data_IF_441696116373
#
_entry.id   IF_441696116373
#
_cell.length_a   1.000
_cell.length_b   1.000
_cell.length_c   1.000
_cell.angle_alpha   90.00
_cell.angle_beta   90.00
_cell.angle_gamma   90.00
#
_symmetry.space_group_name_H-M   'P 1'
#
loop_
_entity.id
_entity.type
_entity.pdbx_description
1 polymer ?
#
# COMPACT_ATOMS: atom_id res chain seq x y z
N UNK A 1 2.15 8.99 -9.79
CA UNK A 1 1.85 9.29 -8.33
C UNK A 1 1.88 8.51 -7.21
N UNK A 2 3.81 8.21 -6.78
CA UNK A 2 2.83 7.37 -5.73
C UNK A 2 2.73 7.64 -4.26
N UNK A 3 1.94 7.53 -3.69
CA UNK A 3 0.95 8.23 -2.31
C UNK A 3 1.80 7.40 -0.86
N UNK A 4 2.24 8.54 -0.33
CA UNK A 4 2.90 7.91 1.01
C UNK A 4 4.56 7.92 1.27
N UNK A 5 4.83 8.29 0.07
CA UNK A 5 6.55 7.64 -0.23
C UNK A 5 7.16 7.86 0.52
N UNK A 6 7.43 7.94 1.78
CA UNK A 6 8.27 8.20 3.31
C UNK A 6 8.07 6.77 3.89
N UNK A 7 6.83 5.67 3.56
CA UNK A 7 6.92 4.33 4.44
C UNK A 7 7.78 3.61 3.64
N UNK A 8 8.28 2.54 4.11
CA UNK A 8 8.78 1.40 4.10
C UNK A 8 8.64 1.38 2.88
N UNK A 9 7.15 0.46 1.76
CA UNK A 9 6.85 0.30 0.65
C UNK A 9 7.30 1.60 -0.52
N UNK A 10 6.23 2.61 -0.29
CA UNK A 10 5.65 3.71 -1.00
C UNK A 10 7.50 4.31 -1.38
N UNK A 11 8.58 3.79 -0.29
CA UNK A 11 9.88 4.46 -0.65
C UNK A 11 10.61 3.68 -1.82
N UNK A 12 10.62 2.37 -1.63
CA UNK A 12 10.78 0.98 -2.33
C UNK A 12 10.65 1.67 -3.77
N UNK A 13 8.76 1.22 -3.92
CA UNK A 13 8.73 1.58 -5.04
C UNK A 13 9.14 3.22 -6.00
N UNK A 14 9.23 3.86 -5.37
CA UNK A 14 9.96 5.60 -5.96
C UNK A 14 10.83 5.12 -6.24
N UNK A 15 12.08 4.74 -5.31
CA UNK A 15 13.48 4.22 -6.12
C UNK A 15 12.97 3.59 -6.88
N UNK A 16 12.72 2.42 -7.15
CA UNK A 16 12.43 1.49 -8.25
C UNK A 16 12.18 2.13 -9.61
N UNK A 17 11.10 2.98 -9.31
CA UNK A 17 10.55 3.82 -10.47
C UNK A 17 11.63 4.42 -11.16
N UNK A 18 12.30 5.45 -10.23
CA UNK A 18 13.53 6.03 -10.55
C UNK A 18 14.35 5.44 -11.37
N UNK A 19 15.04 4.73 -11.01
CA UNK A 19 15.80 3.08 -11.75
C UNK A 19 15.79 2.94 -12.88
N UNK A 20 14.64 2.46 -13.20
CA UNK A 20 13.69 2.52 -14.38
C UNK A 20 13.65 3.29 -15.47
N UNK A 21 13.68 4.28 -14.70
CA UNK A 21 14.23 5.91 -15.70
C UNK A 21 12.50 7.13 -15.40
N UNK A 22 11.70 6.06 -14.74
CA UNK A 22 10.16 7.39 -14.46
C UNK A 22 10.71 8.72 -13.99
N UNK A 23 9.57 9.52 -14.31
CA UNK A 23 9.09 10.32 -13.83
C UNK A 23 8.43 10.23 -12.68
N UNK A 24 8.80 10.66 -11.43
CA UNK A 24 7.99 9.82 -10.64
C UNK A 24 7.26 11.48 -9.74
N UNK A 25 6.03 11.58 -9.29
CA UNK A 25 5.78 12.62 -8.41
C UNK A 25 5.29 11.40 -6.87
N UNK A 26 6.02 11.91 -5.86
CA UNK A 26 5.79 11.01 -4.31
C UNK A 26 4.92 12.11 -3.11
N UNK A 27 3.87 11.52 -2.64
CA UNK A 27 3.14 12.12 -1.49
C UNK A 27 3.70 11.67 -0.08
N UNK A 28 3.86 13.16 0.82
CA UNK A 28 4.60 12.53 2.27
C UNK A 28 3.21 13.73 2.85
N UNK A 29 2.98 13.27 4.51
CA UNK A 29 2.44 13.88 5.10
C UNK A 29 2.05 15.37 5.69
N UNK A 30 4.11 15.62 6.15
CA UNK A 30 4.55 16.65 6.07
C UNK A 30 6.12 16.41 6.00
N UNK A 31 6.69 17.86 6.30
CA UNK A 31 8.19 17.58 5.99
C UNK A 31 8.61 17.44 6.88
N UNK A 32 8.34 16.58 7.84
CA UNK A 32 9.10 15.90 8.84
C UNK A 32 10.55 15.34 8.39
N UNK A 33 11.55 16.03 9.12
CA UNK A 33 12.99 15.65 8.18
C UNK A 33 13.37 14.57 8.27
N UNK A 34 13.22 13.67 9.72
CA UNK A 34 13.41 12.41 9.79
C UNK A 34 12.71 11.18 8.80
N UNK A 35 11.54 11.73 8.34
CA UNK A 35 10.96 11.09 7.80
C UNK A 35 10.94 11.03 6.20
N UNK A 36 11.49 12.39 5.66
CA UNK A 36 11.29 12.84 4.15
C UNK A 36 13.30 12.76 3.70
N UNK A 37 14.00 13.03 5.02
CA UNK A 37 15.43 13.19 4.82
C UNK A 37 16.22 12.03 2.84
N UNK A 38 15.58 10.55 3.32
CA UNK A 38 15.88 9.79 2.35
C UNK A 38 15.31 9.59 0.98
N UNK A 39 13.98 10.81 0.70
CA UNK A 39 13.25 11.10 -0.32
C UNK A 39 13.92 12.36 -0.58
N UNK A 40 14.40 12.97 0.39
CA UNK A 40 15.11 14.11 -0.28
C UNK A 40 16.66 13.83 -1.08
N UNK A 41 17.10 13.02 -0.65
CA UNK A 41 18.92 12.05 -1.43
C UNK A 41 17.87 11.84 -2.12
N UNK A 42 17.23 10.79 -2.67
CA UNK A 42 16.59 10.60 -3.79
C UNK A 42 16.64 11.02 -4.82
N UNK A 43 16.17 12.54 -3.97
CA UNK A 43 15.39 13.80 -5.28
C UNK A 43 16.73 14.45 -5.64
N UNK A 44 17.78 14.65 -5.14
CA UNK A 44 19.49 14.82 -5.09
C UNK A 44 20.32 13.92 -6.54
N UNK A 45 19.36 12.45 -6.10
CA UNK A 45 20.44 11.67 -6.86
C UNK A 45 19.77 11.48 -8.72
N UNK A 46 18.30 11.85 -8.67
CA UNK A 46 17.64 12.10 -9.45
C UNK A 46 17.52 13.15 -9.69
N UNK A 47 17.63 14.45 -10.13
CA UNK A 47 17.46 15.84 -10.33
C UNK A 47 16.35 15.68 -11.51
N UNK A 48 15.45 16.40 -11.59
CA UNK A 48 14.37 16.40 -12.44
C UNK A 48 13.67 15.42 -12.46
N UNK A 49 13.58 14.15 -12.12
CA UNK A 49 12.99 13.23 -12.23
C UNK A 49 12.22 12.81 -10.74
N UNK A 50 12.23 13.28 -9.72
CA UNK A 50 11.73 13.39 -8.37
C UNK A 50 10.66 14.53 -7.90
N UNK A 51 9.74 14.48 -7.92
CA UNK A 51 9.01 15.57 -7.17
C UNK A 51 8.26 15.07 -5.67
N UNK A 52 8.32 15.69 -4.87
CA UNK A 52 8.13 15.13 -3.40
C UNK A 52 6.59 16.31 -2.91
N UNK A 53 5.51 16.44 -3.07
CA UNK A 53 4.51 16.90 -2.57
C UNK A 53 3.44 16.71 -1.54
N UNK A 54 3.14 17.74 -0.36
CA UNK A 54 2.73 17.85 0.44
C UNK A 54 0.87 16.86 0.15
N UNK A 55 0.56 16.00 0.73
CA UNK A 55 -0.64 15.75 0.88
C UNK A 55 -1.55 14.60 1.34
N UNK A 56 -2.06 14.50 2.37
CA UNK A 56 -2.77 13.87 3.60
C UNK A 56 -4.06 13.64 2.92
N UNK A 57 -4.40 11.90 2.95
CA UNK A 57 -5.37 11.13 2.73
C UNK A 57 -6.95 11.97 3.09
N UNK A 58 -6.74 12.89 4.18
CA UNK A 58 -7.85 13.19 5.06
C UNK A 58 -7.96 14.61 4.83
N UNK A 59 -7.50 15.02 3.58
CA UNK A 59 -7.18 16.40 3.42
C UNK A 59 -7.94 16.45 2.27
N UNK A 60 -8.93 16.59 1.72
CA UNK A 60 -10.05 16.84 0.28
C UNK A 60 -9.09 17.65 -0.63
N UNK A 61 -8.92 17.32 -1.76
CA UNK A 61 -8.31 18.30 -2.97
C UNK A 61 -6.98 17.85 -2.54
N UNK A 62 -5.93 17.70 -1.27
CA UNK A 62 -4.84 17.62 -1.41
C UNK A 62 -3.97 16.88 -2.64
N UNK A 63 -4.90 15.93 -2.89
CA UNK A 63 -3.52 15.16 -4.30
C UNK A 63 -4.43 15.53 -5.76
N UNK A 64 -5.17 16.51 -5.92
CA UNK A 64 -5.77 17.17 -7.09
C UNK A 64 -4.29 17.85 -7.97
N UNK A 65 -3.54 18.90 -7.35
CA UNK A 65 -2.10 19.02 -7.73
C UNK A 65 -1.83 17.93 -8.55
N UNK A 66 -0.90 16.73 -7.73
CA UNK A 66 -0.20 15.20 -8.07
C UNK A 66 -0.67 14.92 -8.79
N UNK A 67 -1.93 14.72 -9.43
CA UNK A 67 -2.86 13.48 -9.93
C UNK A 67 -3.23 14.53 -11.35
N UNK A 68 -3.03 15.29 -11.09
CA UNK A 68 -2.99 16.44 -12.13
C UNK A 68 -1.74 16.53 -13.91
N UNK A 69 -0.50 16.18 -13.25
CA UNK A 69 1.03 16.12 -13.26
C UNK A 69 0.89 14.91 -14.01
N UNK A 70 0.43 13.26 -14.11
CA UNK A 70 0.81 11.96 -13.84
C UNK A 70 -0.37 11.53 -14.37
N UNK A 71 -0.13 10.31 -15.44
CA UNK A 71 -0.41 9.63 -16.20
C UNK A 71 -1.06 8.06 -15.38
N UNK A 72 0.01 8.10 -14.00
CA UNK A 72 -0.51 6.98 -13.80
C UNK A 72 -0.43 7.20 -12.14
N UNK A 73 -1.51 6.76 -10.77
CA UNK A 73 -1.58 6.90 -9.52
C UNK A 73 -1.63 5.25 -9.24
N UNK A 74 -0.12 5.42 -8.03
CA UNK A 74 0.13 3.71 -7.24
C UNK A 74 -0.51 4.30 -5.94
N UNK A 75 -1.34 3.59 -5.68
CA UNK A 75 -2.28 4.53 -3.74
C UNK A 75 -1.72 3.22 -3.47
N UNK A 76 -0.03 3.20 -2.31
CA UNK A 76 0.12 2.67 -1.78
C UNK A 76 -0.15 3.16 -0.24
N UNK A 77 -0.48 4.24 0.12
CA UNK A 77 -0.38 4.89 1.49
C UNK A 77 -2.15 4.36 1.97
N UNK A 78 -1.55 3.55 3.39
CA UNK A 78 -2.28 3.14 4.49
C UNK A 78 -1.93 3.99 5.93
N UNK A 79 -2.71 3.86 6.62
CA UNK A 79 -2.27 3.73 7.74
C UNK A 79 -1.90 2.12 8.22
N UNK A 80 -0.78 1.77 8.54
CA UNK A 80 -0.15 0.87 8.98
C UNK A 80 0.27 1.13 10.83
N UNK A 81 -0.47 0.40 11.56
CA UNK A 81 -0.63 0.51 12.89
C UNK A 81 0.49 -0.56 13.93
N UNK A 82 1.39 0.42 14.29
CA UNK A 82 2.60 -0.11 15.25
C UNK A 82 2.29 -0.01 16.96
N UNK A 83 1.41 0.48 16.83
CA UNK A 83 0.96 0.74 18.42
C UNK A 83 -0.36 0.50 18.97
N UNK A 84 -0.80 0.18 20.37
CA UNK A 84 -2.35 0.32 20.57
C UNK A 84 -3.27 1.29 19.92
N UNK A 85 -4.10 0.58 19.68
CA UNK A 85 -5.52 1.95 18.87
C UNK A 85 -6.63 1.70 19.81
N UNK A 86 -6.87 2.95 20.37
CA UNK A 86 -8.27 2.83 21.22
C UNK A 86 -9.48 3.26 20.18
N UNK A 87 -9.44 4.08 18.79
CA UNK A 87 -9.95 4.66 18.47
C UNK A 87 -9.86 4.11 16.70
N UNK A 88 -10.60 2.96 16.44
CA UNK A 88 -10.17 2.04 15.12
C UNK A 88 -10.74 3.23 13.77
N UNK A 89 -12.05 4.00 14.23
CA UNK A 89 -12.68 4.30 13.43
C UNK A 89 -11.90 5.60 12.83
N UNK A 90 -11.43 6.64 13.91
CA UNK A 90 -10.82 7.66 12.84
C UNK A 90 -9.33 7.04 12.64
N UNK A 91 -8.33 6.08 13.28
CA UNK A 91 -7.55 5.77 13.17
C UNK A 91 -7.22 5.01 12.09
N UNK A 92 -7.68 3.79 11.54
CA UNK A 92 -7.75 2.86 10.49
C UNK A 92 -9.01 2.85 9.36
N UNK A 93 -9.94 3.02 9.94
CA UNK A 93 -11.14 2.75 8.84
C UNK A 93 -11.64 4.08 7.70
N UNK A 94 -11.74 5.13 8.43
CA UNK A 94 -11.81 6.53 7.96
C UNK A 94 -10.01 6.56 6.93
N UNK A 95 -9.10 6.93 7.57
CA UNK A 95 -7.92 7.14 6.07
C UNK A 95 -7.79 5.95 5.37
N UNK A 96 -8.26 4.46 5.60
CA UNK A 96 -8.31 3.60 4.42
C UNK A 96 -9.33 4.00 3.28
N UNK A 97 -10.48 4.22 3.97
CA UNK A 97 -12.11 4.13 3.01
C UNK A 97 -12.21 5.61 2.65
N UNK A 98 -12.25 6.50 3.22
CA UNK A 98 -11.63 8.38 3.08
C UNK A 98 -10.91 8.35 2.22
N UNK A 99 -9.56 8.09 2.66
CA UNK A 99 -8.30 8.53 2.09
C UNK A 99 -8.10 7.84 0.74
N UNK A 100 -8.71 6.21 0.60
CA UNK A 100 -9.12 6.14 -0.95
C UNK A 100 -10.27 7.25 -1.75
N UNK A 101 -11.45 7.38 -1.07
CA UNK A 101 -11.94 8.07 -1.72
C UNK A 101 -11.51 9.08 -2.39
N UNK A 102 -11.24 10.04 -1.26
CA UNK A 102 -10.31 11.00 -1.88
C UNK A 102 -9.48 11.14 -2.84
N UNK A 103 -7.83 10.50 -2.75
CA UNK A 103 -7.73 10.17 -4.15
C UNK A 103 -8.07 9.91 -5.36
N UNK A 104 -9.14 8.99 -5.14
CA UNK A 104 -10.45 8.20 -6.48
C UNK A 104 -10.77 10.10 -7.09
N UNK A 105 -11.03 10.35 -6.03
CA UNK A 105 -12.11 11.72 -6.46
C UNK A 105 -11.00 13.12 -7.08
N UNK A 106 -9.67 13.14 -6.66
CA UNK A 106 -8.61 13.57 -7.55
C UNK A 106 -8.23 12.72 -9.12
N UNK A 107 -8.11 11.53 -8.97
CA UNK A 107 -7.95 11.06 -9.93
C UNK A 107 -9.30 11.49 -11.49
N UNK A 108 -10.25 11.11 -10.10
CA UNK A 108 -11.84 11.50 -11.31
C UNK A 108 -11.96 13.20 -11.68
N UNK A 109 -10.92 13.85 -11.29
CA UNK A 109 -10.79 15.28 -11.58
C UNK A 109 -9.56 15.68 -12.99
N UNK A 110 -8.85 14.45 -12.71
CA UNK A 110 -7.36 14.68 -13.59
C UNK A 110 -7.85 14.83 -15.00
N UNK A 111 -7.48 15.06 -16.07
CA UNK A 111 -7.71 14.97 -17.65
C UNK A 111 -6.68 14.02 -18.15
N UNK A 112 -5.81 13.90 -16.80
CA UNK A 112 -4.23 12.98 -17.54
C UNK A 112 -3.67 11.43 -17.20
N UNK A 113 -4.74 11.31 -15.83
CA UNK A 113 -4.22 9.98 -15.03
C UNK A 113 -5.27 8.96 -16.11
N UNK A 114 -4.73 7.77 -16.15
CA UNK A 114 -5.25 6.21 -17.05
C UNK A 114 -5.09 5.02 -16.02
N UNK A 115 -4.46 5.31 -15.38
CA UNK A 115 -4.23 4.10 -14.49
C UNK A 115 -4.20 4.01 -13.10
N UNK A 116 -4.93 3.77 -12.49
CA UNK A 116 -4.51 3.37 -11.02
C UNK A 116 -4.24 2.39 -10.29
N UNK A 117 -3.43 2.03 -9.73
CA UNK A 117 -3.13 0.58 -9.27
C UNK A 117 -3.12 0.90 -7.36
N UNK A 118 -4.02 0.21 -6.86
CA UNK A 118 -4.24 0.11 -5.02
C UNK A 118 -3.84 -0.79 -4.64
N UNK A 119 -3.02 -0.59 -3.98
CA UNK A 119 -2.16 -1.66 -2.65
C UNK A 119 -2.86 -2.30 -1.77
N UNK A 120 -3.75 -3.31 -2.29
CA UNK A 120 -4.24 -4.11 -0.86
C UNK A 120 -3.44 -4.86 0.19
N UNK A 121 -4.20 -6.33 -0.09
CA UNK A 121 -3.86 -7.02 1.43
C UNK A 121 -4.25 -8.48 0.89
N UNK A 122 -3.77 -9.40 1.12
CA UNK A 122 -3.94 -10.50 1.31
C UNK A 122 -5.26 -11.13 2.41
N UNK A 123 -4.91 -10.06 3.45
CA UNK A 123 -6.29 -10.27 4.43
C UNK A 123 -7.44 -9.20 4.14
N UNK A 124 -7.76 -9.47 2.74
CA UNK A 124 -8.78 -9.22 2.33
C UNK A 124 -9.53 -10.16 1.61
N UNK A 125 -8.92 -11.10 1.52
CA UNK A 125 -8.97 -12.95 1.16
C UNK A 125 -9.20 -13.52 1.76
N UNK A 126 -8.55 -13.84 3.00
CA UNK A 126 -8.16 -15.15 3.92
C UNK A 126 -8.12 -14.19 5.57
N UNK A 127 -8.85 -14.68 6.20
CA UNK A 127 -8.84 -14.33 7.87
C UNK A 127 -8.44 -15.59 8.72
N UNK A 128 -6.96 -15.50 8.55
CA UNK A 128 -6.58 -16.43 10.01
C UNK A 128 -6.14 -17.92 9.77
N UNK A 129 -5.06 -18.35 10.32
CA UNK A 129 -4.62 -19.95 10.21
C UNK A 129 -6.12 -20.45 11.47
N UNK A 130 -6.06 -21.94 11.10
CA UNK A 130 -5.37 -22.56 10.58
C UNK A 130 -6.69 -22.80 8.99
N UNK A 131 -6.26 -22.13 7.95
CA UNK A 131 -7.80 -22.17 6.68
C UNK A 131 -6.46 -23.04 5.95
N UNK A 132 -6.20 -24.11 5.32
CA UNK A 132 -5.09 -24.38 4.47
C UNK A 132 -5.59 -24.61 3.08
N UNK A 133 -7.01 -23.50 2.95
CA UNK A 133 -7.56 -23.05 1.40
C UNK A 133 -6.21 -22.35 0.50
N UNK A 134 -6.72 -22.92 -0.99
CA UNK A 134 -5.69 -22.26 -1.98
C UNK A 134 -6.87 -20.99 -2.17
N UNK A 135 -6.36 -19.88 -2.03
CA UNK A 135 -7.06 -18.32 -2.43
C UNK A 135 -6.79 -18.01 -3.45
N UNK A 136 -7.74 -17.34 -3.80
CA UNK A 136 -7.01 -16.89 -5.60
C UNK A 136 -7.97 -15.59 -5.15
N UNK A 137 -7.69 -14.86 -6.58
CA UNK A 137 -8.72 -13.13 -6.87
C UNK A 137 -10.04 -13.33 -7.00
N UNK A 138 -10.25 -14.39 -6.86
CA UNK A 138 -11.84 -14.20 -6.51
C UNK A 138 -12.29 -14.71 -4.82
N UNK A 139 -11.28 -14.50 -4.22
CA UNK A 139 -11.78 -14.90 -2.88
C UNK A 139 -11.72 -13.91 -2.33
N UNK A 140 -12.83 -13.42 -1.24
CA UNK A 140 -13.10 -12.29 0.05
C UNK A 140 -13.22 -13.11 1.31
N UNK A 141 -12.51 -12.14 2.05
CA UNK A 141 -13.02 -12.67 3.58
C UNK A 141 -13.90 -11.73 4.21
N UNK A 142 -14.75 -12.49 4.68
CA UNK A 142 -16.19 -12.43 5.68
C UNK A 142 -15.55 -11.65 6.70
N UNK A 143 -16.22 -10.16 7.02
CA UNK A 143 -15.55 -9.66 8.08
C UNK A 143 -16.80 -8.68 7.98
N UNK A 144 -17.87 -8.87 9.41
CA UNK A 144 -19.52 -8.49 9.63
C UNK A 144 -18.98 -6.52 10.09
N UNK A 145 -18.48 -6.66 10.95
CA UNK A 145 -17.86 -5.46 11.41
C UNK A 145 -16.78 -5.23 12.32
N UNK A 146 -16.57 -3.61 11.86
CA UNK A 146 -15.27 -3.07 12.46
C UNK A 146 -14.45 -3.48 13.40
N UNK A 147 -14.73 -4.35 14.42
CA UNK A 147 -14.38 -4.46 15.20
C UNK A 147 -14.14 -6.04 15.78
N UNK A 148 -14.49 -6.44 14.97
CA UNK A 148 -14.34 -7.89 14.62
C UNK A 148 -12.96 -8.26 14.03
N UNK A 149 -12.57 -7.33 13.37
CA UNK A 149 -10.63 -7.29 12.65
C UNK A 149 -10.55 -5.90 12.24
N UNK A 150 -10.35 -4.69 12.75
CA UNK A 150 -10.49 -3.41 12.09
C UNK A 150 -9.25 -3.63 10.95
N UNK A 151 -8.31 -3.93 10.92
CA UNK A 151 -7.61 -3.89 9.92
C UNK A 151 -7.70 -4.67 8.55
N UNK A 152 -8.92 -5.89 8.58
CA UNK A 152 -9.07 -6.41 7.22
C UNK A 152 -10.36 -6.02 7.32
N UNK A 153 -11.12 -5.97 8.08
CA UNK A 153 -12.85 -4.42 7.73
C UNK A 153 -12.54 -3.61 6.95
N UNK A 154 -11.24 -2.64 6.92
CA UNK A 154 -11.30 -1.59 6.17
C UNK A 154 -10.25 -1.88 5.45
N UNK A 155 -9.59 -2.94 4.97
CA UNK A 155 -8.77 -2.79 4.04
C UNK A 155 -10.17 -3.42 2.70
N UNK A 156 -11.08 -4.28 3.43
CA UNK A 156 -12.19 -5.02 2.40
C UNK A 156 -12.79 -3.74 1.74
N UNK A 157 -13.02 -3.55 2.81
CA UNK A 157 -13.95 -1.64 2.41
C UNK A 157 -13.53 -1.35 1.65
N UNK A 158 -12.14 -0.29 1.63
CA UNK A 158 -11.83 0.59 1.09
C UNK A 158 -11.22 -0.65 -0.36
N UNK A 159 -10.57 -1.53 -0.48
CA UNK A 159 -10.77 -2.43 -1.98
C UNK A 159 -12.19 -2.63 -2.28
N UNK A 160 -13.51 -2.72 -1.88
CA UNK A 160 -14.64 -2.86 -2.76
C UNK A 160 -14.88 -1.71 -3.48
N UNK A 161 -14.49 -0.43 -2.30
CA UNK A 161 -14.70 1.21 -2.77
C UNK A 161 -14.09 1.31 -4.23
N UNK A 162 -12.93 0.80 -4.52
CA UNK A 162 -12.13 1.05 -5.44
C UNK A 162 -12.37 0.38 -6.67
N UNK A 163 -12.61 -0.79 -6.59
CA UNK A 163 -13.43 -1.98 -7.40
C UNK A 163 -14.65 -0.84 -7.96
N UNK A 164 -15.53 -0.65 -7.36
CA UNK A 164 -16.85 -0.07 -7.48
C UNK A 164 -16.35 1.23 -8.16
N UNK A 165 -15.40 2.54 -7.83
CA UNK A 165 -15.34 2.94 -8.31
C UNK A 165 -14.81 3.34 -9.81
N UNK A 166 -13.33 1.67 -9.99
CA UNK A 166 -13.17 1.31 -11.41
C UNK A 166 -14.43 0.86 -12.04
N UNK A 167 -14.96 0.49 -11.93
CA UNK A 167 -16.65 -0.03 -12.36
C UNK A 167 -17.57 1.04 -13.08
N UNK A 168 -18.04 2.07 -12.23
CA UNK A 168 -18.32 3.07 -12.47
C UNK A 168 -17.89 4.28 -13.07
N UNK A 169 -16.46 3.93 -13.99
CA UNK A 169 -15.50 5.23 -14.57
C UNK A 169 -14.84 4.35 -15.46
N UNK A 170 -15.03 3.20 -16.25
CA UNK A 170 -14.05 2.68 -17.00
C UNK A 170 -12.93 3.40 -18.07
N UNK A 171 -12.91 4.83 -17.94
CA UNK A 171 -12.05 5.76 -18.62
C UNK A 171 -10.57 5.11 -17.88
N UNK A 172 -10.76 4.48 -16.18
CA UNK A 172 -9.45 4.27 -15.84
C UNK A 172 -9.26 2.49 -16.15
N UNK A 173 -8.11 2.49 -16.14
CA UNK A 173 -7.65 1.13 -15.88
C UNK A 173 -7.35 0.67 -14.05
N UNK A 174 -8.31 -0.09 -13.76
CA UNK A 174 -7.56 -0.38 -12.35
C UNK A 174 -7.02 -1.61 -12.19
N UNK A 175 -6.40 -1.44 -11.10
CA UNK A 175 -5.53 -2.28 -10.52
C UNK A 175 -5.13 -2.99 -9.18
N UNK A 176 -6.00 -3.83 -8.65
CA UNK A 176 -5.73 -4.07 -7.32
C UNK A 176 -4.53 -5.07 -7.01
N UNK A 177 -3.26 -4.86 -6.29
CA UNK A 177 -2.55 -5.58 -5.61
C UNK A 177 -2.56 -6.39 -4.09
N UNK A 178 -3.07 -7.49 -4.23
CA UNK A 178 -2.92 -7.95 -2.68
C UNK A 178 -1.92 -8.96 -1.99
N UNK A 179 -0.31 -8.05 -1.80
CA UNK A 179 0.84 -8.42 -1.12
C UNK A 179 0.32 -9.28 0.38
N UNK A 180 0.99 -10.40 0.47
CA UNK A 180 1.24 -10.74 1.57
C UNK A 180 1.92 -10.00 2.48
N UNK A 181 2.19 -10.55 3.85
CA UNK A 181 3.41 -9.86 4.40
C UNK A 181 4.56 -9.30 3.90
N UNK A 182 5.04 -8.10 3.86
CA UNK A 182 5.79 -7.06 2.73
C UNK A 182 7.75 -7.49 3.48
N UNK A 183 8.38 -7.59 2.95
CA UNK A 183 9.52 -7.83 3.78
C UNK A 183 10.71 -7.15 3.04
N UNK A 184 11.76 -7.36 3.42
CA UNK A 184 13.09 -7.19 2.49
C UNK A 184 13.92 -5.64 2.97
N UNK A 185 14.70 -5.39 1.82
CA UNK A 185 15.67 -4.02 2.52
C UNK A 185 15.25 -2.89 2.08
N UNK A 186 14.75 -2.19 3.25
CA UNK A 186 14.35 -0.72 3.00
C UNK A 186 15.24 0.49 2.59
N UNK A 187 16.23 -0.27 2.95
CA UNK A 187 17.62 0.46 2.23
C UNK A 187 18.62 -0.59 2.15
N UNK A 188 20.04 0.00 1.71
CA UNK A 188 21.26 -1.29 1.51
C UNK A 188 21.57 -2.08 2.94
N UNK A 189 20.99 -1.02 3.67
CA UNK A 189 21.55 -1.53 4.72
C UNK A 189 20.56 -1.88 6.27
N UNK A 190 19.26 -1.96 6.25
CA UNK A 190 18.54 -1.97 7.12
C UNK A 190 17.36 -3.01 6.69
N UNK A 191 16.81 -3.84 7.26
CA UNK A 191 15.62 -4.68 6.58
C UNK A 191 14.30 -4.15 7.61
N UNK A 192 13.10 -4.12 6.83
CA UNK A 192 12.09 -3.92 7.33
C UNK A 192 10.49 -4.59 7.10
N UNK A 193 9.62 -5.13 8.04
CA UNK A 193 8.48 -6.16 7.59
C UNK A 193 7.90 -5.08 8.05
N UNK A 194 6.43 -4.92 7.26
CA UNK A 194 5.26 -4.66 7.24
C UNK A 194 3.95 -5.96 6.83
N UNK A 195 3.52 -6.39 7.93
CA UNK A 195 2.44 -7.38 7.91
C UNK A 195 1.46 -7.04 8.53
N UNK A 196 0.14 -7.29 7.36
CA UNK A 196 -1.13 -7.49 7.93
C UNK A 196 -1.54 -7.74 8.73
N UNK A 197 -0.90 -9.34 9.77
CA UNK A 197 -1.08 -9.95 10.67
C UNK A 197 -1.13 -9.05 11.59
N UNK A 198 -1.19 -8.71 12.71
CA UNK A 198 -0.54 -8.18 14.02
C UNK A 198 0.12 -8.91 14.67
N UNK A 199 1.50 -8.82 13.76
CA UNK A 199 2.68 -9.10 14.79
C UNK A 199 3.38 -8.46 15.67
N UNK A 200 2.49 -7.56 16.51
CA UNK A 200 2.93 -6.25 17.43
C UNK A 200 3.29 -7.15 18.63
N UNK A 201 4.64 -7.88 18.80
CA UNK A 201 5.53 -8.00 20.09
C UNK A 201 6.24 -9.44 19.69
N UNK A 202 5.85 -10.54 19.13
CA UNK A 202 6.92 -11.51 18.87
C UNK A 202 7.73 -11.94 18.04
N UNK A 203 7.35 -11.10 16.92
CA UNK A 203 8.58 -11.40 15.89
C UNK A 203 9.52 -10.53 16.37
N UNK A 204 9.79 -9.33 16.78
CA UNK A 204 10.77 -8.64 17.04
C UNK A 204 11.57 -9.58 18.38
N UNK A 205 10.65 -10.12 19.32
CA UNK A 205 11.02 -11.00 20.09
C UNK A 205 12.10 -12.27 19.88
N UNK A 206 11.60 -12.86 18.67
CA UNK A 206 11.97 -13.80 17.98
C UNK A 206 13.26 -13.47 17.24
N UNK A 207 13.44 -12.13 16.26
CA UNK A 207 14.69 -12.40 16.05
C UNK A 207 15.73 -11.73 17.02
N UNK A 208 15.01 -10.96 18.43
CA UNK A 208 16.01 -11.01 19.32
C UNK A 208 16.02 -12.06 20.22
N UNK A 209 16.01 -13.77 19.77
CA UNK A 209 16.19 -15.02 20.72
C UNK A 209 15.48 -15.01 22.04
N UNK A 210 14.03 -14.41 22.15
CA UNK A 210 13.46 -14.76 23.51
C UNK A 210 12.06 -15.32 23.58
N UNK A 211 12.14 -15.84 22.14
CA UNK A 211 10.98 -16.92 22.06
C UNK A 211 11.74 -18.32 21.26
N UNK A 212 10.91 -19.36 21.99
CA UNK A 212 11.26 -20.74 20.63
C UNK A 212 10.33 -20.92 19.54
N UNK A 213 10.67 -21.43 18.76
CA UNK A 213 9.91 -21.04 17.22
C UNK A 213 9.38 -22.48 17.08
N UNK A 214 9.19 -23.32 18.35
CA UNK A 214 8.50 -24.51 18.32
C UNK A 214 6.99 -24.41 18.76
N UNK A 215 6.54 -23.32 18.84
CA UNK A 215 4.94 -23.26 18.43
C UNK A 215 4.45 -22.16 17.51
N UNK A 216 5.25 -21.70 17.14
CA UNK A 216 4.76 -21.18 15.59
C UNK A 216 4.67 -21.14 14.06
N UNK A 217 4.79 -22.58 13.98
CA UNK A 217 5.07 -23.07 12.67
C UNK A 217 3.72 -23.77 12.59
N UNK A 218 2.67 -23.55 13.57
CA UNK A 218 1.35 -24.17 12.68
C UNK A 218 0.76 -23.08 11.81
N UNK A 219 1.21 -21.81 11.65
CA UNK A 219 0.47 -20.77 10.96
C UNK A 219 1.24 -20.37 9.53
N UNK A 220 0.91 -20.79 8.17
CA UNK A 220 1.36 -20.00 7.01
C UNK A 220 1.72 -18.55 7.51
N UNK A 221 2.21 -18.29 6.77
CA UNK A 221 2.96 -16.81 6.14
C UNK A 221 3.17 -16.01 5.04
N UNK A 222 2.06 -15.67 4.04
CA UNK A 222 2.27 -15.38 2.97
C UNK A 222 3.00 -14.50 3.07
N UNK A 223 4.17 -14.60 2.13
CA UNK A 223 4.83 -12.98 2.28
C UNK A 223 6.00 -12.96 0.71
N UNK A 224 6.03 -11.48 0.67
CA UNK A 224 6.45 -11.18 -0.75
C UNK A 224 8.23 -9.87 -0.16
N UNK A 225 8.52 -10.31 -1.12
CA UNK A 225 9.98 -9.20 -1.30
C UNK A 225 9.23 -8.41 -1.93
N UNK A 226 9.54 -6.81 -0.40
CA UNK A 226 9.29 -5.48 -1.48
C UNK A 226 10.00 -5.07 -2.70
N UNK A 227 11.07 -6.11 -3.34
CA UNK A 227 12.08 -5.66 -4.58
C UNK A 227 10.77 -6.26 -5.85
N UNK A 228 10.05 -7.42 -5.58
CA UNK A 228 9.49 -8.26 -6.28
C UNK A 228 8.15 -7.08 -6.15
N UNK A 229 7.39 -7.12 -5.09
CA UNK A 229 6.43 -6.11 -5.08
C UNK A 229 5.71 -4.26 -5.82
N UNK A 230 7.38 -4.13 -5.83
CA UNK A 230 7.79 -2.80 -6.38
C UNK A 230 8.12 -3.18 -8.18
N UNK A 231 8.45 -4.60 -8.07
CA UNK A 231 8.29 -4.55 -9.83
C UNK A 231 7.31 -5.04 -10.29
N UNK A 232 6.25 -5.65 -9.64
CA UNK A 232 4.94 -5.99 -10.13
C UNK A 232 3.81 -4.62 -10.41
N UNK A 233 4.06 -3.85 -9.15
CA UNK A 233 3.23 -2.54 -9.53
C UNK A 233 3.85 -1.69 -10.84
N UNK A 234 5.18 -1.72 -10.83
CA UNK A 234 5.77 -1.30 -12.41
C UNK A 234 5.08 -1.97 -13.74
N UNK A 235 4.72 -3.53 -13.52
CA UNK A 235 4.72 -4.71 -14.47
C UNK A 235 2.96 -4.59 -14.87
N UNK A 236 2.25 -4.07 -13.76
CA UNK A 236 1.13 -3.81 -13.71
C UNK A 236 0.73 -2.53 -14.40
N UNK A 237 1.43 -1.53 -14.41
CA UNK A 237 1.21 -0.45 -15.14
C UNK A 237 1.73 -0.26 -16.36
N UNK A 238 2.57 -0.84 -16.49
CA UNK A 238 2.99 -1.45 -18.73
C UNK A 238 1.94 -2.16 -19.32
N UNK A 239 1.65 -3.42 -18.15
CA UNK A 239 0.94 -4.22 -19.15
C UNK A 239 -0.56 -3.77 -19.46
N UNK A 240 -1.13 -3.58 -21.04
CA UNK A 240 -2.52 -3.43 -21.20
C UNK A 240 -3.77 -3.93 -20.73
N UNK A 241 -2.99 -5.08 -20.90
CA UNK A 241 -4.26 -6.60 -20.18
C UNK A 241 -4.34 -6.84 -18.69
N UNK A 242 -3.26 -5.81 -17.86
CA UNK A 242 -3.40 -5.67 -16.27
C UNK A 242 -4.66 -4.98 -15.90
N UNK A 243 -5.59 -5.83 -15.93
CA UNK A 243 -6.59 -5.45 -14.94
C UNK A 243 -7.54 -6.41 -13.77
N UNK A 244 -8.28 -5.53 -12.73
CA UNK A 244 -8.60 -6.49 -11.93
C UNK A 244 -7.55 -6.46 -10.27
N UNK A 245 -7.63 -8.17 -9.87
CA UNK A 245 -7.06 -8.24 -8.86
C UNK A 245 -5.80 -9.16 -8.96
N UNK A 246 -4.72 -9.13 -8.35
CA UNK A 246 -3.73 -10.32 -8.68
C UNK A 246 -3.30 -10.31 -6.81
N UNK A 247 -3.06 -11.51 -6.56
CA UNK A 247 -3.09 -11.86 -5.35
C UNK A 247 -0.87 -12.12 -5.60
N UNK A 248 -0.69 -11.69 -4.65
CA UNK A 248 0.63 -11.76 -4.93
C UNK A 248 1.76 -12.26 -3.01
#
# INVERSE_FOLDING_TARGET
LVTGGSGFFGFRLVNHLLEQGYTVVTSVRSENPNKVKKLYNLQEKYRDKLSICIADLMVLNSFDKPCSKVDVVMHTATPVILDEIEDYENQLYKPAVQGTQNILDSCLKSNKVKVIIYTSSVGTMASHYPDPGVYNESSWQQVDKLEDSPYHYSKIQAEKLFLKFIEDNPKFRGIVINPGAIMGPYTNYELEMLSPYQVNNDFDNHVNNKIKLENYYKDYFPFIDVRDLAKAHELSMNNPNANGRFVL
#
